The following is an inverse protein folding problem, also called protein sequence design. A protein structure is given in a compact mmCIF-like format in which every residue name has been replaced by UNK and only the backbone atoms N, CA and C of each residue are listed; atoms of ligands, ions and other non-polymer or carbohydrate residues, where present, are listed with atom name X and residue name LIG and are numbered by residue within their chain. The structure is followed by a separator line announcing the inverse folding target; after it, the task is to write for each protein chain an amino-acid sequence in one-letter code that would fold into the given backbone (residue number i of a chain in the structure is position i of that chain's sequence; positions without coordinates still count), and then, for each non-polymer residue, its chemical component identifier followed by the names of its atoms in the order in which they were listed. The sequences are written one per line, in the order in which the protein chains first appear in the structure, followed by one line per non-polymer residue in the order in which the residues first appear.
data_IF_486125596665
#
_entry.id   IF_486125596665
#
_cell.length_a   1.000
_cell.length_b   1.000
_cell.length_c   1.000
_cell.angle_alpha   90.00
_cell.angle_beta   90.00
_cell.angle_gamma   90.00
#
_symmetry.space_group_name_H-M   'P 1'
#
loop_
_entity.id
_entity.type
_entity.pdbx_description
1 polymer ?
#
# COMPACT_ATOMS: atom_id res chain seq x y z
N UNK A 1 -0.75 -27.52 -16.52
CA UNK A 1 0.74 -28.02 -16.22
C UNK A 1 -0.07 -28.72 -14.88
N UNK A 2 -0.59 -29.88 -15.61
CA UNK A 2 -0.78 -30.74 -14.23
C UNK A 2 0.21 -32.26 -13.93
N UNK A 3 0.42 -31.87 -12.72
CA UNK A 3 1.70 -32.33 -11.96
C UNK A 3 1.08 -33.71 -10.99
N UNK A 4 1.43 -34.73 -11.52
CA UNK A 4 0.40 -35.94 -10.81
C UNK A 4 1.97 -36.19 -10.20
N UNK A 5 1.78 -35.59 -8.65
CA UNK A 5 2.61 -36.99 -7.71
C UNK A 5 2.42 -37.95 -7.16
N UNK A 6 2.12 -39.10 -7.61
CA UNK A 6 2.52 -40.48 -7.64
C UNK A 6 3.25 -40.82 -6.44
N UNK A 7 2.80 -40.86 -4.88
CA UNK A 7 3.89 -41.18 -3.81
C UNK A 7 3.66 -42.70 -4.00
N UNK A 8 4.82 -43.50 -4.09
CA UNK A 8 4.97 -45.01 -3.74
C UNK A 8 4.77 -46.00 -2.34
N UNK A 9 3.68 -46.90 -3.18
CA UNK A 9 2.84 -47.63 -2.29
C UNK A 9 4.23 -48.65 -1.52
N UNK A 10 4.55 -48.15 -0.43
CA UNK A 10 4.90 -49.54 0.18
C UNK A 10 3.95 -50.66 1.12
N UNK A 11 4.00 -51.62 -0.10
CA UNK A 11 3.37 -52.64 0.40
C UNK A 11 4.56 -53.98 0.77
N UNK A 12 5.54 -53.68 2.29
CA UNK A 12 6.21 -54.98 2.37
C UNK A 12 5.23 -55.99 3.70
N UNK A 13 4.21 -56.30 3.11
CA UNK A 13 3.93 -57.81 3.64
C UNK A 13 4.76 -58.69 4.34
N UNK A 14 4.48 -58.64 5.91
CA UNK A 14 5.87 -59.42 6.82
C UNK A 14 5.27 -60.59 6.68
N UNK A 15 6.07 -61.42 5.45
CA UNK A 15 6.15 -63.01 5.53
C UNK A 15 7.43 -63.33 6.71
N UNK A 16 6.37 -64.42 7.83
CA UNK A 16 6.69 -65.53 8.90
C UNK A 16 7.91 -66.08 8.14
N UNK A 17 9.29 -66.30 8.49
CA UNK A 17 10.41 -66.91 8.47
C UNK A 17 9.78 -68.31 8.68
N UNK A 18 9.31 -69.10 7.40
CA UNK A 18 9.26 -70.70 8.10
C UNK A 18 10.45 -71.44 7.60
N UNK A 19 11.00 -71.99 8.85
CA UNK A 19 11.87 -72.74 8.84
C UNK A 19 11.09 -74.19 8.52
N UNK A 20 11.57 -75.04 7.40
CA UNK A 20 10.84 -76.07 6.96
C UNK A 20 12.62 -77.12 8.23
N UNK A 21 11.63 -77.86 8.62
CA UNK A 21 12.55 -79.23 8.71
C UNK A 21 12.13 -80.40 8.68
N UNK A 22 12.31 -81.22 7.54
CA UNK A 22 12.31 -82.64 7.44
C UNK A 22 12.61 -83.20 8.78
N UNK A 23 12.20 -84.18 9.24
CA UNK A 23 12.23 -85.17 9.99
C UNK A 23 13.43 -86.31 9.83
N UNK A 24 13.52 -86.42 11.68
CA UNK A 24 14.66 -87.17 11.47
C UNK A 24 14.51 -87.82 12.86
N UNK A 25 14.28 -89.26 12.73
CA UNK A 25 13.82 -89.71 14.15
C UNK A 25 14.90 -89.99 15.25
N UNK A 26 15.30 -89.20 16.31
CA UNK A 26 15.84 -89.37 17.27
C UNK A 26 15.25 -90.22 18.29
N UNK A 27 15.51 -91.26 18.75
CA UNK A 27 15.24 -92.29 19.67
C UNK A 27 16.34 -91.64 20.91
N UNK A 28 15.46 -90.84 22.05
CA UNK A 28 16.34 -90.84 22.97
C UNK A 28 16.01 -91.50 23.86
N UNK A 29 17.43 -92.55 24.82
CA UNK A 29 17.01 -93.31 25.82
C UNK A 29 16.90 -92.43 26.37
N UNK A 30 15.84 -92.67 27.92
CA UNK A 30 15.20 -92.15 28.73
C UNK A 30 16.66 -93.00 29.89
N UNK A 31 17.48 -92.14 30.38
CA UNK A 31 18.68 -91.83 31.37
C UNK A 31 17.68 -90.76 32.23
N UNK A 32 17.37 -90.92 33.52
CA UNK A 32 16.59 -90.21 34.64
C UNK A 32 18.02 -88.98 35.15
N UNK A 33 18.20 -88.02 34.86
CA UNK A 33 17.63 -86.96 35.72
C UNK A 33 16.73 -86.02 35.48
N UNK A 34 16.00 -85.87 35.24
CA UNK A 34 14.78 -85.13 34.92
C UNK A 34 14.77 -84.10 36.53
N UNK A 35 15.31 -83.09 35.97
CA UNK A 35 15.00 -81.89 36.76
C UNK A 35 13.31 -81.33 37.08
N UNK A 36 12.73 -82.17 37.81
CA UNK A 36 11.49 -81.71 38.17
C UNK A 36 11.55 -80.55 39.04
N UNK A 37 11.59 -79.41 38.22
CA UNK A 37 11.12 -78.03 38.60
C UNK A 37 9.55 -78.18 39.03
N UNK A 38 9.24 -78.09 40.42
CA UNK A 38 8.16 -78.06 41.55
C UNK A 38 7.33 -77.23 40.45
N UNK A 39 6.00 -77.96 40.53
CA UNK A 39 4.82 -77.16 39.84
C UNK A 39 4.43 -75.72 40.08
N UNK A 40 4.80 -75.64 41.88
CA UNK A 40 4.55 -74.20 42.20
C UNK A 40 6.03 -73.21 41.35
N UNK A 41 6.62 -73.79 41.05
CA UNK A 41 8.10 -73.23 41.13
C UNK A 41 7.95 -72.66 39.34
N UNK A 42 7.10 -73.83 38.53
CA UNK A 42 6.92 -73.46 37.45
C UNK A 42 5.61 -72.45 37.19
N UNK A 43 4.69 -72.42 38.12
CA UNK A 43 3.75 -71.89 38.69
C UNK A 43 4.44 -69.76 38.20
N UNK A 44 4.98 -70.07 39.72
CA UNK A 44 6.12 -68.37 39.90
C UNK A 44 6.71 -68.35 38.38
N UNK A 45 7.35 -68.94 38.23
CA UNK A 45 8.08 -68.61 36.55
C UNK A 45 6.69 -68.31 35.17
N UNK A 46 6.36 -68.59 35.51
CA UNK A 46 5.44 -68.55 34.39
C UNK A 46 3.94 -67.26 34.62
N UNK A 47 4.09 -66.79 35.79
CA UNK A 47 3.46 -65.53 36.51
C UNK A 47 4.21 -64.54 36.51
N UNK A 48 5.61 -64.64 36.61
CA UNK A 48 6.96 -63.74 36.42
C UNK A 48 7.10 -63.44 34.98
N UNK A 49 6.81 -64.30 34.29
CA UNK A 49 6.77 -64.29 32.75
C UNK A 49 5.86 -63.30 32.07
N UNK A 50 4.69 -63.74 32.56
CA UNK A 50 3.36 -63.07 32.15
C UNK A 50 3.57 -61.44 32.52
N UNK A 51 3.89 -60.97 33.65
CA UNK A 51 3.83 -59.99 34.44
C UNK A 51 5.01 -59.38 33.76
N UNK A 52 6.42 -59.62 33.51
CA UNK A 52 6.92 -59.01 32.69
C UNK A 52 6.88 -58.68 31.27
N UNK A 53 5.93 -59.65 30.79
CA UNK A 53 5.79 -59.23 29.58
C UNK A 53 4.72 -58.29 28.92
N UNK A 54 3.65 -58.37 29.93
CA UNK A 54 2.97 -57.60 30.63
C UNK A 54 3.22 -55.69 30.31
N UNK A 55 3.54 -55.80 31.47
CA UNK A 55 4.39 -54.58 31.93
C UNK A 55 5.35 -54.23 30.88
N UNK A 56 6.33 -54.80 29.85
CA UNK A 56 6.70 -54.35 28.69
C UNK A 56 5.68 -53.41 27.60
N UNK A 57 5.29 -54.43 27.51
CA UNK A 57 3.79 -54.03 26.50
C UNK A 57 3.45 -52.86 26.62
N UNK A 58 2.89 -52.89 28.26
CA UNK A 58 2.18 -51.59 28.26
C UNK A 58 3.06 -50.55 28.45
N UNK A 59 4.60 -50.50 28.82
CA UNK A 59 5.51 -48.93 29.07
C UNK A 59 6.24 -49.07 27.57
N UNK A 60 6.12 -49.70 26.81
CA UNK A 60 6.23 -49.64 25.17
C UNK A 60 5.08 -48.52 25.00
N UNK A 61 3.59 -49.10 25.03
CA UNK A 61 2.59 -48.66 24.45
C UNK A 61 2.04 -47.02 24.75
N UNK A 62 2.52 -47.29 26.16
CA UNK A 62 2.62 -45.72 27.06
C UNK A 62 3.43 -44.71 26.63
N UNK A 63 4.85 -45.22 26.35
CA UNK A 63 5.56 -44.45 25.67
C UNK A 63 5.62 -43.85 23.83
N UNK A 64 5.04 -44.78 23.05
CA UNK A 64 4.35 -44.41 21.88
C UNK A 64 3.17 -43.59 22.38
N UNK A 65 2.31 -43.62 22.90
CA UNK A 65 1.08 -42.48 22.78
C UNK A 65 1.53 -41.17 23.35
N UNK A 66 2.51 -41.14 24.29
CA UNK A 66 2.83 -40.02 25.14
C UNK A 66 3.86 -39.54 23.94
N UNK A 67 4.63 -39.87 23.09
CA UNK A 67 5.57 -39.48 22.52
C UNK A 67 4.43 -39.04 21.06
N UNK A 68 4.04 -40.00 20.32
CA UNK A 68 3.01 -39.21 19.40
C UNK A 68 1.98 -38.03 20.07
N UNK A 69 1.31 -37.47 20.79
CA UNK A 69 0.91 -36.95 21.60
C UNK A 69 1.39 -35.51 21.30
N UNK A 70 2.69 -35.40 21.89
CA UNK A 70 3.68 -34.33 22.58
C UNK A 70 3.97 -33.98 20.72
N UNK A 71 4.66 -34.97 19.90
CA UNK A 71 4.68 -34.62 18.49
C UNK A 71 3.33 -33.87 17.76
N UNK A 72 2.07 -34.11 18.20
CA UNK A 72 0.96 -33.71 17.63
C UNK A 72 0.78 -32.39 18.42
N UNK A 73 1.22 -32.18 19.74
CA UNK A 73 0.71 -30.71 20.39
C UNK A 73 1.50 -29.58 19.96
N UNK A 74 2.78 -30.35 19.22
CA UNK A 74 4.00 -29.34 18.79
C UNK A 74 3.82 -28.86 17.54
N UNK A 75 3.51 -29.84 16.96
CA UNK A 75 2.72 -29.59 15.67
C UNK A 75 1.79 -28.11 15.36
N UNK A 76 0.55 -28.97 15.75
CA UNK A 76 -0.81 -27.86 16.15
C UNK A 76 -0.39 -26.65 16.71
N UNK A 77 0.79 -26.27 18.02
CA UNK A 77 1.29 -25.07 18.79
C UNK A 77 2.21 -24.31 17.09
N UNK A 78 2.78 -25.29 16.25
CA UNK A 78 3.93 -24.39 15.73
C UNK A 78 2.99 -23.77 14.15
N UNK A 79 2.30 -24.90 13.95
CA UNK A 79 0.67 -24.32 12.59
C UNK A 79 0.39 -22.89 13.15
N UNK A 80 0.36 -23.07 14.39
CA UNK A 80 -0.78 -21.46 14.83
C UNK A 80 0.18 -20.49 15.11
N UNK A 81 1.20 -20.89 15.13
CA UNK A 81 2.56 -19.76 15.32
C UNK A 81 2.98 -19.33 14.13
N UNK A 82 2.61 -19.81 13.00
CA UNK A 82 3.04 -19.88 11.75
C UNK A 82 2.32 -18.95 11.08
N UNK A 83 1.09 -19.51 10.92
CA UNK A 83 -0.21 -18.36 10.87
C UNK A 83 -0.46 -17.47 11.55
N UNK A 84 -0.17 -17.25 12.57
CA UNK A 84 -0.89 -15.82 13.49
C UNK A 84 0.39 -14.79 13.07
N UNK A 85 2.02 -15.30 12.79
CA UNK A 85 3.37 -14.85 12.09
C UNK A 85 3.29 -13.93 10.66
N UNK A 86 2.25 -15.13 10.07
CA UNK A 86 2.08 -14.17 8.71
C UNK A 86 1.74 -13.24 8.95
N UNK A 87 -0.24 -13.48 9.60
CA UNK A 87 -1.01 -12.24 9.40
C UNK A 87 -0.06 -11.39 10.28
N UNK A 88 0.28 -11.26 10.98
CA UNK A 88 1.11 -10.32 11.86
C UNK A 88 1.86 -9.60 10.52
N UNK A 89 2.38 -10.10 10.22
CA UNK A 89 3.77 -9.70 9.16
C UNK A 89 2.82 -8.87 7.72
N UNK A 90 1.25 -9.28 7.76
CA UNK A 90 0.81 -9.04 6.34
C UNK A 90 -0.19 -7.18 6.60
N UNK A 91 -0.30 -7.71 8.05
CA UNK A 91 -0.65 -6.65 8.55
C UNK A 91 0.02 -5.69 8.64
N UNK A 92 1.13 -5.68 9.04
CA UNK A 92 2.22 -4.69 9.30
C UNK A 92 2.86 -3.82 8.06
N UNK A 93 2.67 -5.02 6.62
CA UNK A 93 3.51 -4.51 6.01
C UNK A 93 2.02 -3.98 5.05
N UNK A 94 0.79 -4.05 5.27
CA UNK A 94 -0.28 -3.06 4.25
C UNK A 94 -0.22 -1.56 5.73
N UNK A 95 -0.07 -1.47 6.76
CA UNK A 95 -0.27 -0.41 7.73
C UNK A 95 0.81 0.65 7.29
N UNK A 96 1.96 -0.43 7.12
CA UNK A 96 3.49 0.25 6.44
C UNK A 96 2.63 0.92 5.16
N UNK A 97 2.31 0.46 3.95
CA UNK A 97 2.25 0.89 2.63
C UNK A 97 0.92 1.76 2.99
N UNK A 98 0.42 2.03 3.61
CA UNK A 98 -1.16 2.79 3.87
C UNK A 98 -0.36 4.19 4.19
N UNK A 99 0.33 3.74 5.09
CA UNK A 99 1.06 4.98 6.11
C UNK A 99 1.82 5.80 4.79
N UNK A 100 2.54 5.26 4.48
CA UNK A 100 3.22 5.67 3.07
C UNK A 100 2.68 6.65 2.29
N UNK A 101 1.51 5.96 1.63
CA UNK A 101 0.62 6.24 0.48
C UNK A 101 0.33 8.06 1.13
N UNK A 102 -0.70 8.07 2.45
CA UNK A 102 -1.21 8.47 2.89
C UNK A 102 -0.52 10.44 2.59
N UNK A 103 1.08 9.56 3.62
CA UNK A 103 2.17 10.82 3.77
C UNK A 103 2.73 11.61 2.38
N UNK A 104 2.71 10.81 1.07
CA UNK A 104 3.10 10.98 0.23
C UNK A 104 1.93 11.88 -0.87
N UNK A 105 1.07 11.63 -0.59
CA UNK A 105 -0.29 12.14 -0.59
C UNK A 105 -0.43 13.45 0.13
N UNK A 106 -0.46 13.66 0.77
CA UNK A 106 -0.06 15.03 1.33
C UNK A 106 1.05 15.65 1.48
N UNK A 107 2.26 15.37 0.94
CA UNK A 107 3.01 15.95 0.96
C UNK A 107 2.83 16.54 -0.87
N UNK A 108 2.87 15.79 -1.35
CA UNK A 108 2.13 16.24 -2.52
C UNK A 108 0.96 17.31 -2.91
N UNK A 109 -0.04 17.34 -2.22
CA UNK A 109 -1.10 18.10 -2.25
C UNK A 109 -0.50 19.66 -1.66
N UNK A 110 0.18 19.53 -0.29
CA UNK A 110 1.24 20.49 0.22
C UNK A 110 1.92 21.23 -0.83
N UNK A 111 2.73 20.97 -1.65
CA UNK A 111 3.65 21.36 -2.32
C UNK A 111 3.04 21.87 -3.78
N UNK A 112 2.11 21.21 -4.21
CA UNK A 112 0.68 21.85 -5.02
C UNK A 112 0.20 23.12 -4.57
N UNK A 113 -0.46 23.27 -3.50
CA UNK A 113 -1.07 24.54 -2.75
C UNK A 113 0.26 25.33 -2.36
N UNK A 114 1.14 25.12 -2.26
CA UNK A 114 2.08 26.12 -1.92
C UNK A 114 2.64 26.82 -3.27
N UNK A 115 2.84 25.94 -4.64
CA UNK A 115 2.96 26.38 -5.90
C UNK A 115 2.37 27.28 -6.34
N UNK A 116 0.37 26.82 -5.98
CA UNK A 116 -0.64 27.61 -6.15
C UNK A 116 -0.32 29.08 -5.53
N UNK A 117 0.02 29.32 -4.40
CA UNK A 117 0.07 29.91 -3.49
C UNK A 117 0.90 31.09 -3.85
N UNK A 118 2.06 30.85 -4.03
CA UNK A 118 2.73 31.56 -4.64
C UNK A 118 3.38 32.15 -6.55
N UNK A 119 2.25 31.31 -7.45
CA UNK A 119 2.12 31.42 -8.50
C UNK A 119 1.13 33.11 -8.34
N UNK A 120 -0.18 32.83 -7.75
CA UNK A 120 -1.01 33.68 -7.50
C UNK A 120 -0.24 34.83 -6.67
N UNK A 121 0.61 35.08 -5.61
CA UNK A 121 1.12 36.03 -5.61
C UNK A 121 1.98 36.82 -6.51
N UNK A 122 2.67 36.12 -7.42
CA UNK A 122 3.57 36.55 -8.45
C UNK A 122 2.08 37.45 -9.14
N UNK A 123 1.16 36.24 -9.70
CA UNK A 123 -0.14 37.29 -10.42
C UNK A 123 -0.38 38.53 -10.13
N UNK A 124 -1.06 38.93 -9.22
CA UNK A 124 -1.05 40.12 -7.95
C UNK A 124 -0.06 41.15 -8.18
N UNK A 125 0.92 40.29 -8.05
CA UNK A 125 2.07 41.26 -8.14
C UNK A 125 2.43 42.26 -9.11
N UNK A 126 1.86 41.67 -10.39
CA UNK A 126 2.44 41.79 -12.21
C UNK A 126 1.02 42.60 -12.60
N UNK A 127 -0.23 42.10 -11.87
CA UNK A 127 -1.27 43.03 -11.91
C UNK A 127 -1.49 44.31 -11.14
N UNK A 128 -0.82 44.49 -10.07
CA UNK A 128 -0.48 45.63 -9.65
C UNK A 128 0.15 46.77 -10.29
N UNK A 129 1.05 46.45 -11.01
CA UNK A 129 2.32 47.11 -11.81
C UNK A 129 1.80 47.62 -12.98
N UNK A 130 -0.02 47.35 -13.54
CA UNK A 130 -0.03 47.84 -14.71
C UNK A 130 -1.76 48.46 -14.85
N UNK A 131 -2.36 49.01 -15.99
CA UNK A 131 -3.45 49.88 -15.72
C UNK A 131 -4.38 48.96 -17.00
N UNK A 132 -5.57 48.93 -15.83
CA UNK A 132 -6.60 47.98 -16.44
C UNK A 132 -7.86 48.54 -16.77
N UNK A 133 -8.48 48.15 -17.76
CA UNK A 133 -9.58 48.68 -18.90
C UNK A 133 -10.96 48.65 -18.04
N UNK A 134 -11.52 49.23 -17.41
CA UNK A 134 -12.78 49.03 -16.53
C UNK A 134 -13.72 48.77 -17.37
N UNK A 135 -14.17 48.57 -18.41
CA UNK A 135 -15.37 47.60 -18.93
C UNK A 135 -14.88 46.19 -19.30
N UNK A 136 -13.26 45.84 -19.39
CA UNK A 136 -13.10 44.73 -19.98
C UNK A 136 -11.97 43.68 -19.18
N UNK A 137 -11.53 44.85 -18.33
CA UNK A 137 -10.27 44.36 -17.79
C UNK A 137 -8.86 43.49 -18.19
N UNK A 138 -8.76 43.79 -19.55
CA UNK A 138 -7.38 43.89 -20.55
C UNK A 138 -6.16 45.07 -19.83
N UNK A 139 -5.55 45.03 -20.47
CA UNK A 139 -4.69 46.50 -20.33
C UNK A 139 -4.45 47.18 -20.82
N UNK A 140 -4.91 48.49 -20.24
CA UNK A 140 -5.50 49.82 -20.50
C UNK A 140 -4.38 50.34 -21.20
N UNK A 141 -4.44 51.04 -22.07
CA UNK A 141 -3.42 51.93 -23.03
C UNK A 141 -4.10 53.54 -23.04
N UNK A 142 -5.49 54.06 -22.81
CA UNK A 142 -6.07 55.03 -22.69
C UNK A 142 -6.60 55.71 -21.37
N UNK A 143 -5.91 56.38 -20.81
CA UNK A 143 -6.56 57.14 -19.33
C UNK A 143 -7.35 58.03 -19.43
N UNK A 144 -8.57 57.77 -18.73
CA UNK A 144 -9.23 58.74 -18.62
C UNK A 144 -9.42 59.61 -17.59
N UNK A 145 -9.58 59.13 -16.06
CA UNK A 145 -9.06 60.36 -15.25
C UNK A 145 -8.80 58.97 -14.38
N UNK A 146 -8.51 59.18 -12.82
CA UNK A 146 -8.23 58.57 -11.78
C UNK A 146 -9.62 57.32 -11.51
N UNK A 147 -8.20 56.66 -11.62
CA UNK A 147 -8.86 55.12 -11.31
C UNK A 147 -10.11 54.55 -12.79
N UNK A 148 -10.16 55.42 -13.76
CA UNK A 148 -10.87 54.73 -14.94
C UNK A 148 -10.10 54.98 -16.33
N UNK A 149 -9.65 54.16 -16.69
CA UNK A 149 -8.48 53.58 -17.90
C UNK A 149 -9.32 52.94 -18.97
N UNK A 150 -8.95 52.95 -19.99
CA UNK A 150 -9.51 51.94 -20.77
C UNK A 150 -8.39 51.27 -22.28
N UNK A 151 -8.54 50.17 -22.52
CA UNK A 151 -7.97 49.14 -23.57
C UNK A 151 -8.29 49.92 -25.37
N UNK A 152 -9.92 50.21 -25.32
CA UNK A 152 -10.22 50.76 -26.56
C UNK A 152 -11.01 52.18 -26.43
N UNK A 153 -11.69 52.69 -27.55
CA UNK A 153 -12.35 53.43 -28.02
C UNK A 153 -13.85 52.94 -27.79
N UNK A 154 -13.83 51.80 -27.54
CA UNK A 154 -15.19 51.16 -27.84
C UNK A 154 -15.13 50.64 -26.52
N UNK A 155 -14.52 50.16 -25.73
CA UNK A 155 -14.89 50.11 -24.42
C UNK A 155 -15.19 51.77 -23.66
N UNK A 156 -14.45 52.42 -23.66
CA UNK A 156 -14.82 53.97 -23.55
C UNK A 156 -16.42 53.96 -23.59
N UNK A 157 -17.07 54.31 -24.63
CA UNK A 157 -18.08 53.95 -25.32
C UNK A 157 -19.13 53.77 -24.54
N UNK A 158 -18.96 52.59 -24.69
CA UNK A 158 -19.79 51.01 -23.73
C UNK A 158 -19.86 51.51 -22.21
N UNK A 159 -18.93 52.17 -21.72
CA UNK A 159 -18.43 52.54 -20.28
C UNK A 159 -19.09 54.33 -19.96
N UNK A 160 -19.27 54.75 -20.99
CA UNK A 160 -19.38 56.38 -21.39
C UNK A 160 -21.06 57.03 -20.61
N UNK A 161 -21.83 55.95 -20.78
CA UNK A 161 -23.25 56.57 -20.27
C UNK A 161 -23.35 56.71 -18.99
N UNK A 162 -22.71 55.46 -17.98
CA UNK A 162 -22.38 56.11 -17.13
C UNK A 162 -21.29 56.52 -15.95
N UNK A 163 -20.25 56.70 -16.95
CA UNK A 163 -18.77 57.33 -16.37
C UNK A 163 -18.70 58.64 -16.52
N UNK A 164 -19.74 58.93 -17.52
CA UNK A 164 -19.81 60.74 -17.36
C UNK A 164 -20.55 61.61 -16.45
N UNK A 165 -20.87 60.96 -15.75
CA UNK A 165 -21.20 61.50 -14.44
C UNK A 165 -20.83 62.04 -13.17
N UNK A 166 -19.21 61.48 -12.94
CA UNK A 166 -18.78 61.06 -12.12
C UNK A 166 -17.01 61.45 -12.65
N UNK A 167 -16.99 61.48 -14.16
CA UNK A 167 -15.73 62.19 -14.92
C UNK A 167 -14.88 63.07 -14.44
N UNK A 168 -13.87 63.19 -13.74
CA UNK A 168 -12.82 63.86 -13.23
C UNK A 168 -12.06 65.04 -14.02
N UNK A 169 -12.06 64.47 -15.82
CA UNK A 169 -11.56 65.56 -16.52
C UNK A 169 -12.19 66.23 -17.03
N UNK A 170 -11.12 67.50 -16.26
CA UNK A 170 -11.52 68.55 -16.45
C UNK A 170 -11.42 69.08 -17.65
N UNK A 171 -12.86 69.75 -18.75
CA UNK A 171 -12.58 69.80 -19.76
C UNK A 171 -12.23 71.29 -19.98
N UNK A 172 -11.16 71.46 -20.27
CA UNK A 172 -9.98 72.49 -20.78
C UNK A 172 -11.22 73.09 -21.38
N UNK A 173 -11.06 74.02 -21.15
CA UNK A 173 -12.55 75.20 -21.11
C UNK A 173 -12.09 75.44 -22.87
N UNK A 174 -12.48 75.13 -23.82
CA UNK A 174 -13.21 75.84 -24.72
C UNK A 174 -13.75 76.23 -24.53
N UNK A 175 -14.07 78.04 -24.82
CA UNK A 175 -14.97 79.08 -24.79
C UNK A 175 -15.89 79.12 -25.82
N UNK A 176 -16.95 79.04 -26.21
CA UNK A 176 -18.14 79.07 -27.53
C UNK A 176 -17.86 79.93 -28.62
N UNK A 177 -17.77 79.07 -29.68
CA UNK A 177 -17.82 79.87 -30.86
C UNK A 177 -18.13 79.37 -31.94
N UNK A 178 -18.83 78.43 -32.99
CA UNK A 178 -19.12 77.85 -34.10
C UNK A 178 -19.27 76.72 -33.84
N UNK A 179 -21.09 76.49 -34.97
CA UNK A 179 -21.22 75.04 -35.46
C UNK A 179 -20.49 74.17 -36.22
N UNK A 180 -20.21 73.12 -36.17
CA UNK A 180 -19.37 72.43 -37.56
C UNK A 180 -19.29 70.65 -36.84
N UNK A 181 -19.79 70.17 -37.82
CA UNK A 181 -19.25 68.67 -37.79
C UNK A 181 -17.76 68.39 -37.90
N UNK A 182 -16.91 67.64 -37.38
CA UNK A 182 -16.26 67.07 -37.41
C UNK A 182 -16.13 66.29 -36.59
N UNK A 183 -15.46 64.49 -36.77
CA UNK A 183 -14.48 63.50 -35.93
C UNK A 183 -13.02 64.58 -36.54
N UNK A 184 -12.02 64.26 -35.37
CA UNK A 184 -10.69 63.98 -35.86
C UNK A 184 -9.69 62.91 -35.29
N UNK A 185 -9.66 61.70 -35.93
CA UNK A 185 -8.69 60.94 -35.84
C UNK A 185 -7.46 62.06 -35.74
N UNK A 186 -6.76 61.55 -34.60
CA UNK A 186 -5.34 62.35 -34.10
C UNK A 186 -4.71 61.42 -33.50
N UNK A 187 -3.68 60.67 -34.04
CA UNK A 187 -2.73 59.82 -33.94
C UNK A 187 -1.30 61.06 -33.00
N UNK A 188 -0.53 60.52 -32.09
CA UNK A 188 0.90 60.86 -32.09
C UNK A 188 1.45 59.67 -32.08
N UNK A 189 2.05 59.62 -33.74
CA UNK A 189 3.26 58.72 -33.63
C UNK A 189 4.22 58.95 -32.14
N UNK A 190 4.41 58.29 -31.45
CA UNK A 190 5.68 57.86 -30.60
C UNK A 190 6.14 56.72 -30.77
N UNK A 191 7.13 56.29 -31.59
CA UNK A 191 8.22 55.42 -31.22
C UNK A 191 9.00 55.37 -30.50
N UNK A 192 8.57 54.22 -29.27
CA UNK A 192 9.49 53.51 -27.99
C UNK A 192 10.02 52.77 -28.59
N UNK A 193 11.66 52.40 -29.08
CA UNK A 193 12.36 51.46 -29.21
C UNK A 193 12.84 50.93 -27.74
N UNK A 194 13.19 49.41 -28.15
CA UNK A 194 13.54 48.88 -26.66
C UNK A 194 14.59 49.07 -26.10
N UNK A 195 14.25 50.12 -24.57
CA UNK A 195 16.21 49.71 -23.74
C UNK A 195 16.26 48.46 -23.23
N UNK A 196 17.37 47.53 -23.91
CA UNK A 196 18.34 46.20 -23.44
C UNK A 196 18.93 47.20 -21.96
N UNK A 197 18.40 46.65 -21.17
CA UNK A 197 19.53 46.55 -19.91
C UNK A 197 19.47 45.17 -19.03
N UNK A 198 20.34 44.20 -19.50
CA UNK A 198 21.04 43.18 -19.01
C UNK A 198 22.16 43.76 -17.50
N UNK A 199 21.97 43.22 -16.81
CA UNK A 199 22.87 42.72 -15.96
C UNK A 199 21.98 42.05 -14.38
#
# INVERSE_FOLDING_TARGET
MNDNGKLPKDDEEMNPVGVVVEGGEVEVHDSGDQWVLDERMKRMIMDLQRHWLTDYQQSREKLLVEMTERLHQEFLSDQQKIRTELLTQFKEELDTTRSELEQKYRDTLRAELLKVQDKHRKEISTIKKKQWCWECEAEAIYHCCWNTAYCSVECQQRHWTTHRKFCRRKQRGGGAGGPGDSAPGGSPNRSVGPSSVTQ
#
